data_IF_735608362030
#
_entry.id   IF_735608362030
#
_cell.length_a   1.000
_cell.length_b   1.000
_cell.length_c   1.000
_cell.angle_alpha   90.00
_cell.angle_beta   90.00
_cell.angle_gamma   90.00
#
_symmetry.space_group_name_H-M   'P 1'
#
loop_
_entity.id
_entity.type
_entity.pdbx_description
1 polymer ?
#
# COMPACT_ATOMS: atom_id res chain seq x y z
N UNK A 1 30.71 34.54 15.35
CA UNK A 1 30.59 33.92 13.80
C UNK A 1 29.29 33.32 14.04
N UNK A 2 28.35 33.29 13.98
CA UNK A 2 27.15 32.20 13.96
C UNK A 2 26.56 31.12 13.33
N UNK A 3 27.22 29.78 13.72
CA UNK A 3 26.84 28.75 13.05
C UNK A 3 25.32 28.78 12.58
N UNK A 4 25.22 28.62 11.50
CA UNK A 4 23.66 28.48 11.28
C UNK A 4 23.72 27.24 10.80
N UNK A 5 22.84 26.50 12.16
CA UNK A 5 22.38 25.37 11.67
C UNK A 5 21.70 25.07 10.57
N UNK A 6 22.02 23.70 10.04
CA UNK A 6 22.14 23.22 8.14
C UNK A 6 20.62 22.98 8.19
N UNK A 7 19.74 23.49 7.86
CA UNK A 7 18.54 23.35 7.64
C UNK A 7 18.30 22.08 7.10
N UNK A 8 17.41 20.98 7.70
CA UNK A 8 17.21 19.64 7.09
C UNK A 8 16.80 19.79 5.72
N UNK A 9 17.28 18.68 4.83
CA UNK A 9 17.08 19.15 3.13
C UNK A 9 15.49 18.36 3.30
N UNK A 10 14.77 19.09 2.96
CA UNK A 10 13.63 18.71 2.36
C UNK A 10 13.30 18.10 1.25
N UNK A 11 13.07 16.87 1.20
CA UNK A 11 12.52 15.70 -0.03
C UNK A 11 11.58 16.10 0.05
N UNK A 12 10.74 16.50 -1.28
CA UNK A 12 9.31 16.04 -2.14
C UNK A 12 9.02 14.86 -2.01
N UNK A 13 8.33 14.31 -1.62
CA UNK A 13 7.47 12.78 -1.71
C UNK A 13 6.34 12.89 -2.95
N UNK A 14 6.53 12.08 -3.71
CA UNK A 14 5.36 12.17 -4.79
C UNK A 14 4.83 10.84 -5.03
N UNK A 15 3.63 10.44 -3.98
CA UNK A 15 2.91 9.04 -3.93
C UNK A 15 1.79 8.84 -5.09
N UNK A 16 2.67 7.63 -5.92
CA UNK A 16 2.13 7.39 -6.98
C UNK A 16 1.09 5.68 -6.84
N UNK A 17 0.43 5.79 -8.05
CA UNK A 17 -0.22 4.35 -8.42
C UNK A 17 1.01 3.25 -9.05
N UNK A 18 2.03 3.82 -9.75
CA UNK A 18 3.21 2.99 -10.51
C UNK A 18 4.08 2.69 -9.61
N UNK A 19 4.53 3.88 -8.68
CA UNK A 19 5.73 3.51 -7.59
C UNK A 19 4.97 3.80 -6.30
N UNK A 20 5.18 3.72 -4.89
CA UNK A 20 4.85 3.88 -3.85
C UNK A 20 5.24 5.28 -3.69
N UNK A 21 6.32 5.74 -3.54
CA UNK A 21 6.95 7.08 -3.68
C UNK A 21 7.95 7.11 -4.76
N UNK A 22 8.22 8.39 -4.67
CA UNK A 22 9.38 9.19 -5.99
C UNK A 22 9.68 10.57 -5.16
N UNK A 23 11.25 10.29 -4.98
CA UNK A 23 11.98 11.64 -4.07
C UNK A 23 12.47 12.43 -4.86
N UNK A 24 12.56 13.89 -4.76
CA UNK A 24 13.18 14.67 -5.11
C UNK A 24 14.20 14.30 -5.77
N UNK A 25 14.91 13.54 -4.88
CA UNK A 25 16.51 13.23 -5.20
C UNK A 25 16.27 11.62 -6.09
N UNK A 26 15.48 11.68 -7.02
CA UNK A 26 15.09 10.85 -8.02
C UNK A 26 15.25 8.67 -6.98
N UNK A 27 15.05 8.68 -5.95
CA UNK A 27 14.93 7.60 -5.61
C UNK A 27 13.41 6.97 -6.04
N UNK A 28 13.19 5.90 -6.56
CA UNK A 28 12.37 5.37 -6.93
C UNK A 28 11.79 3.88 -5.65
N UNK A 29 10.20 3.95 -4.86
CA UNK A 29 10.13 2.76 -4.33
C UNK A 29 8.70 2.39 -5.02
N UNK A 30 9.18 0.95 -5.20
CA UNK A 30 8.08 0.45 -6.37
C UNK A 30 6.75 0.33 -5.17
N UNK A 31 6.04 0.28 -5.78
CA UNK A 31 4.54 0.26 -5.54
C UNK A 31 4.68 -1.32 -5.25
N UNK A 32 4.14 -2.30 -4.45
CA UNK A 32 4.09 -3.62 -4.57
C UNK A 32 3.01 -4.12 -4.95
N UNK A 33 3.50 -4.47 -6.44
CA UNK A 33 1.92 -4.46 -6.99
C UNK A 33 1.08 -5.47 -6.82
N UNK A 34 -0.25 -4.63 -6.76
CA UNK A 34 -1.61 -5.88 -6.04
C UNK A 34 -1.40 -6.85 -6.96
N UNK A 35 -1.61 -7.92 -6.18
CA UNK A 35 -1.14 -9.40 -6.71
C UNK A 35 -2.61 -9.57 -7.69
N UNK A 36 -2.42 -9.89 -9.09
CA UNK A 36 -3.73 -10.12 -9.88
C UNK A 36 -4.36 -10.93 -9.54
N UNK A 37 -3.71 -11.85 -8.63
CA UNK A 37 -4.73 -12.74 -7.99
C UNK A 37 -5.71 -12.25 -6.67
N UNK A 38 -5.78 -11.26 -5.99
CA UNK A 38 -6.88 -10.76 -4.79
C UNK A 38 -7.83 -9.87 -6.07
N UNK A 39 -7.24 -9.26 -7.33
CA UNK A 39 -8.38 -8.77 -7.82
C UNK A 39 -8.83 -9.40 -9.18
N UNK A 40 -8.66 -10.83 -9.38
CA UNK A 40 -9.04 -11.72 -10.23
C UNK A 40 -10.29 -12.32 -8.94
N UNK A 41 -10.02 -12.50 -7.85
CA UNK A 41 -11.08 -13.13 -6.85
C UNK A 41 -11.77 -12.23 -6.18
N UNK A 42 -11.51 -10.64 -6.12
CA UNK A 42 -12.61 -9.76 -5.68
C UNK A 42 -13.36 -9.80 -6.79
N UNK A 43 -13.17 -9.56 -8.57
CA UNK A 43 -14.40 -9.46 -9.38
C UNK A 43 -14.84 -10.56 -9.63
N UNK A 44 -14.71 -11.86 -9.02
CA UNK A 44 -15.63 -13.14 -8.97
C UNK A 44 -16.16 -13.20 -7.98
N UNK A 45 -16.11 -12.53 -6.21
CA UNK A 45 -16.81 -12.54 -5.48
C UNK A 45 -17.51 -11.54 -6.07
N UNK A 46 -17.55 -10.08 -6.07
CA UNK A 46 -18.13 -9.27 -6.95
C UNK A 46 -19.47 -9.60 -7.75
N UNK A 47 -18.88 -10.68 -9.08
CA UNK A 47 -19.98 -11.32 -9.83
C UNK A 47 -21.33 -12.14 -9.38
N UNK A 48 -20.30 -13.02 -7.99
CA UNK A 48 -21.10 -14.19 -7.28
C UNK A 48 -22.09 -13.48 -6.70
N UNK A 49 -21.77 -12.21 -5.59
CA UNK A 49 -23.07 -11.61 -5.32
C UNK A 49 -24.05 -11.08 -6.17
N UNK A 50 -23.57 -10.19 -7.18
CA UNK A 50 -24.28 -9.54 -8.36
C UNK A 50 -25.27 -10.81 -8.98
N UNK A 51 -25.13 -12.01 -9.20
CA UNK A 51 -26.13 -13.01 -9.46
C UNK A 51 -26.95 -13.92 -8.45
N UNK A 52 -26.43 -13.36 -7.17
CA UNK A 52 -27.69 -14.07 -6.48
C UNK A 52 -28.76 -13.33 -6.24
N UNK A 53 -30.04 -13.56 -5.88
CA UNK A 53 -31.39 -13.06 -5.56
C UNK A 53 -30.95 -12.09 -3.94
N UNK A 54 -31.32 -10.60 -4.13
CA UNK A 54 -31.34 -10.11 -2.90
C UNK A 54 -32.14 -10.33 -2.21
N UNK A 55 -31.71 -10.56 -0.67
CA UNK A 55 -32.07 -10.89 0.80
C UNK A 55 -31.97 -12.45 0.97
N UNK A 56 -31.81 -13.37 0.00
CA UNK A 56 -31.33 -14.57 0.29
C UNK A 56 -30.59 -14.71 1.12
N UNK A 57 -30.41 -15.96 1.81
CA UNK A 57 -29.16 -16.23 2.56
C UNK A 57 -28.14 -16.37 2.29
N UNK A 58 -27.94 -17.12 0.60
CA UNK A 58 -26.71 -17.58 -0.35
C UNK A 58 -26.37 -15.59 -0.77
N UNK A 59 -27.29 -15.20 -0.75
CA UNK A 59 -26.17 -13.68 -1.02
C UNK A 59 -26.05 -12.96 0.33
N UNK A 60 -26.61 -13.26 1.10
CA UNK A 60 -25.96 -12.78 2.79
C UNK A 60 -24.32 -13.19 3.06
N UNK A 61 -24.25 -14.78 2.70
CA UNK A 61 -23.29 -15.66 2.73
C UNK A 61 -21.92 -14.70 2.02
N UNK A 62 -22.41 -14.76 0.12
CA UNK A 62 -21.59 -14.33 -0.60
C UNK A 62 -21.32 -12.75 -0.35
N UNK A 63 -21.78 -11.96 0.08
CA UNK A 63 -21.68 -10.62 0.37
C UNK A 63 -20.64 -10.45 1.51
N UNK A 64 -20.84 -11.47 2.75
CA UNK A 64 -19.47 -11.58 3.75
C UNK A 64 -18.34 -12.15 3.59
N UNK A 65 -18.45 -13.01 2.17
CA UNK A 65 -17.04 -13.49 1.86
C UNK A 65 -16.30 -12.60 1.02
N UNK A 66 -16.90 -11.49 0.05
CA UNK A 66 -17.06 -10.21 -0.58
C UNK A 66 -16.12 -9.52 0.60
N UNK A 67 -16.67 -9.22 1.59
CA UNK A 67 -16.34 -8.43 2.42
C UNK A 67 -14.84 -8.90 3.35
N UNK A 68 -14.68 -10.29 3.72
CA UNK A 68 -13.14 -10.48 3.75
C UNK A 68 -12.62 -10.62 2.87
N UNK A 69 -12.38 -10.62 1.73
CA UNK A 69 -11.80 -10.30 0.78
C UNK A 69 -11.04 -8.94 0.24
N UNK A 70 -12.22 -8.24 0.94
CA UNK A 70 -11.66 -6.49 0.98
C UNK A 70 -10.78 -6.28 2.13
N UNK A 71 -11.33 -6.76 3.24
CA UNK A 71 -10.24 -6.50 4.29
C UNK A 71 -8.99 -7.56 4.38
N UNK A 72 -8.69 -8.35 3.78
CA UNK A 72 -7.65 -9.30 3.44
C UNK A 72 -6.84 -7.71 2.06
N UNK A 73 -7.52 -7.65 1.39
CA UNK A 73 -6.84 -6.64 0.77
C UNK A 73 -6.22 -5.32 1.07
N UNK A 74 -6.63 -4.34 2.31
CA UNK A 74 -6.51 -3.68 2.73
C UNK A 74 -5.16 -4.24 3.81
N UNK A 75 -5.28 -5.47 4.66
CA UNK A 75 -4.73 -5.60 5.35
C UNK A 75 -2.80 -5.67 4.91
N UNK A 76 -3.18 -6.16 3.91
CA UNK A 76 -1.76 -6.45 2.59
C UNK A 76 -1.60 -5.18 2.61
N UNK A 77 -1.94 -4.28 1.73
CA UNK A 77 -1.74 -2.99 1.52
C UNK A 77 -1.18 -2.07 2.92
N UNK A 78 -1.92 -2.14 4.07
CA UNK A 78 -0.87 -1.96 5.25
C UNK A 78 0.23 -2.78 5.51
N UNK A 79 0.44 -3.32 5.21
CA UNK A 79 1.44 -4.51 6.02
C UNK A 79 2.90 -3.99 4.36
N UNK A 80 2.20 -3.82 3.47
CA UNK A 80 3.32 -3.17 2.50
C UNK A 80 3.41 -2.08 3.22
N UNK A 81 2.74 -0.95 3.01
CA UNK A 81 3.20 0.72 3.33
C UNK A 81 3.87 0.36 4.41
N UNK A 82 3.58 -0.86 5.58
CA UNK A 82 4.52 -0.48 7.32
C UNK A 82 6.04 -0.79 6.92
N UNK A 83 5.93 -2.05 5.65
CA UNK A 83 7.48 -2.84 5.39
C UNK A 83 8.06 -1.68 4.54
N UNK A 84 7.40 -0.85 3.72
CA UNK A 84 8.27 0.66 3.10
C UNK A 84 8.70 1.07 3.65
N UNK A 85 7.94 1.40 4.97
CA UNK A 85 7.90 2.62 5.85
C UNK A 85 9.64 2.32 6.46
N UNK A 86 9.50 0.87 6.96
CA UNK A 86 10.36 0.65 8.26
C UNK A 86 11.67 0.29 7.30
N UNK A 87 11.65 -0.14 6.06
CA UNK A 87 12.75 -0.24 5.09
C UNK A 87 13.60 1.30 4.51
N UNK A 88 12.46 2.58 4.38
CA UNK A 88 13.19 3.51 4.38
C UNK A 88 14.04 4.25 5.84
N UNK A 89 13.30 3.80 6.79
CA UNK A 89 13.79 4.61 8.04
C UNK A 89 15.26 3.52 8.07
N UNK A 90 15.18 2.57 7.63
CA UNK A 90 16.56 1.44 7.76
C UNK A 90 17.33 2.02 7.04
N UNK A 91 17.31 2.44 5.82
CA UNK A 91 17.98 3.12 4.01
C UNK A 91 19.10 4.47 4.87
N UNK A 92 17.91 5.25 5.38
CA UNK A 92 18.10 6.68 5.50
C UNK A 92 19.09 6.82 6.96
N UNK A 93 18.51 6.20 8.02
CA UNK A 93 19.84 5.55 9.00
C UNK A 93 20.85 5.40 8.43
N UNK A 94 20.98 3.86 8.06
CA UNK A 94 22.32 3.60 7.53
C UNK A 94 23.14 4.69 7.04
N UNK A 95 22.56 5.84 5.91
CA UNK A 95 23.46 6.13 5.61
C UNK A 95 23.75 6.99 6.23
N UNK A 96 23.58 7.65 6.90
CA UNK A 96 23.79 8.89 8.07
C UNK A 96 24.18 8.30 9.35
N UNK A 97 25.09 7.24 9.84
CA UNK A 97 25.63 6.63 10.43
C UNK A 97 26.63 6.00 10.03
N UNK A 98 26.90 6.10 9.09
CA UNK A 98 28.31 5.54 8.39
C UNK A 98 29.25 6.73 7.94
N UNK A 99 28.88 7.72 7.88
CA UNK A 99 29.57 8.81 8.47
C UNK A 99 30.49 9.13 8.95
#
# INVERSE_FOLDING_TARGET
>A
MTDKAKKPKAIGIDLGISHLAITSDGDLFDNPKHSQYEERKLKHLQRLVSKKKKGSSRRKKAVQLLAKQHERVVNKRRDAAHKTHDSWLTTITSLYLKT
#
